data_IF_571561219423
#
_entry.id   IF_571561219423
#
_cell.length_a   1.000
_cell.length_b   1.000
_cell.length_c   1.000
_cell.angle_alpha   90.00
_cell.angle_beta   90.00
_cell.angle_gamma   90.00
#
_symmetry.space_group_name_H-M   'P 1'
#
loop_
_entity.id
_entity.type
_entity.pdbx_description
1 polymer ?
#
# COMPACT_ATOMS: atom_id res chain seq x y z
N UNK A 1 -44.59 -4.31 27.62
CA UNK A 1 -45.57 -4.96 27.05
C UNK A 1 -45.95 -4.19 25.55
N UNK A 2 -45.91 -4.46 24.53
CA UNK A 2 -45.45 -5.62 23.98
C UNK A 2 -44.34 -6.15 23.18
N UNK A 3 -43.98 -7.38 22.32
CA UNK A 3 -43.25 -7.96 21.77
C UNK A 3 -43.82 -7.34 20.43
N UNK A 4 -42.58 -7.47 19.68
CA UNK A 4 -42.76 -7.12 18.00
C UNK A 4 -41.04 -8.02 17.40
N UNK A 5 -41.80 -9.08 17.61
CA UNK A 5 -41.26 -10.22 16.71
C UNK A 5 -40.70 -9.65 15.35
N UNK A 6 -39.36 -9.78 15.15
CA UNK A 6 -38.50 -9.59 13.50
C UNK A 6 -39.04 -10.96 12.70
N UNK A 7 -39.29 -10.46 11.35
CA UNK A 7 -40.02 -11.46 10.09
C UNK A 7 -38.81 -11.47 9.64
N UNK A 8 -38.31 -12.80 9.53
CA UNK A 8 -36.72 -12.93 8.44
C UNK A 8 -37.70 -13.41 6.77
N UNK A 9 -36.87 -12.50 6.14
CA UNK A 9 -37.58 -13.57 4.55
C UNK A 9 -36.20 -14.86 4.18
N UNK A 10 -37.50 -16.08 3.90
CA UNK A 10 -36.84 -16.98 3.57
C UNK A 10 -36.59 -16.99 1.81
N UNK A 11 -35.46 -17.14 1.67
CA UNK A 11 -35.17 -17.34 0.19
C UNK A 11 -35.71 -18.64 -0.13
N UNK A 12 -35.82 -18.75 -1.36
CA UNK A 12 -36.44 -19.72 -2.23
C UNK A 12 -34.89 -20.64 -2.90
N UNK A 13 -34.90 -21.71 -2.79
CA UNK A 13 -33.89 -22.85 -3.38
C UNK A 13 -34.21 -22.98 -4.72
N UNK A 14 -33.40 -22.76 -5.66
CA UNK A 14 -33.09 -23.15 -7.15
C UNK A 14 -32.76 -24.61 -7.45
N UNK A 15 -33.71 -25.38 -8.06
CA UNK A 15 -33.65 -26.53 -8.05
C UNK A 15 -32.80 -27.20 -9.84
N UNK A 16 -31.40 -27.18 -9.44
CA UNK A 16 -30.88 -28.19 -10.60
C UNK A 16 -31.61 -29.14 -11.78
N UNK A 17 -31.87 -28.31 -13.12
CA UNK A 17 -32.02 -29.42 -13.94
C UNK A 17 -30.94 -30.09 -14.49
N UNK A 18 -30.89 -31.58 -14.67
CA UNK A 18 -30.10 -32.47 -15.15
C UNK A 18 -30.70 -32.83 -16.25
N UNK A 19 -29.87 -32.34 -17.68
CA UNK A 19 -29.82 -32.50 -19.22
C UNK A 19 -28.97 -34.20 -19.30
N UNK A 20 -29.91 -35.25 -19.64
CA UNK A 20 -29.06 -36.05 -20.22
C UNK A 20 -29.17 -36.17 -21.73
N UNK A 21 -28.31 -35.84 -22.46
CA UNK A 21 -28.39 -36.63 -24.16
C UNK A 21 -27.37 -37.70 -24.06
N UNK A 22 -27.74 -39.14 -24.44
CA UNK A 22 -27.33 -40.01 -24.91
C UNK A 22 -28.04 -40.05 -26.50
N UNK A 23 -27.02 -40.30 -27.34
CA UNK A 23 -26.86 -40.07 -28.61
C UNK A 23 -25.63 -41.08 -29.00
N UNK A 24 -25.75 -42.70 -29.17
CA UNK A 24 -25.40 -43.44 -29.83
C UNK A 24 -25.53 -43.63 -31.58
N UNK A 25 -24.34 -42.94 -32.51
CA UNK A 25 -24.43 -43.48 -34.11
C UNK A 25 -22.93 -44.18 -34.43
N UNK A 26 -23.05 -45.32 -34.51
CA UNK A 26 -22.02 -45.97 -35.42
C UNK A 26 -21.86 -45.88 -36.69
N UNK A 27 -20.98 -45.52 -37.46
CA UNK A 27 -20.75 -45.81 -38.59
C UNK A 27 -19.25 -46.01 -39.28
N UNK A 28 -19.22 -47.35 -39.18
CA UNK A 28 -17.85 -47.74 -39.89
C UNK A 28 -17.54 -47.26 -40.87
N UNK A 29 -16.27 -46.73 -41.77
CA UNK A 29 -15.80 -46.47 -42.45
C UNK A 29 -14.53 -46.56 -42.74
N UNK A 30 -13.46 -47.51 -43.65
CA UNK A 30 -11.95 -48.19 -43.79
C UNK A 30 -11.76 -46.47 -44.55
N UNK A 31 -11.10 -45.97 -43.96
CA UNK A 31 -10.26 -45.15 -45.22
C UNK A 31 -8.93 -45.03 -44.45
N UNK A 32 -8.10 -45.12 -45.25
CA UNK A 32 -6.47 -44.79 -44.93
C UNK A 32 -5.45 -43.88 -43.88
N UNK A 33 -5.18 -44.06 -43.14
CA UNK A 33 -4.66 -43.03 -41.95
C UNK A 33 -3.35 -42.76 -42.52
N UNK A 34 -3.24 -41.49 -43.17
CA UNK A 34 -2.02 -40.35 -42.83
C UNK A 34 -2.32 -39.48 -41.98
N UNK A 35 -1.52 -39.77 -40.60
CA UNK A 35 -1.08 -39.23 -39.62
C UNK A 35 -0.46 -38.27 -39.87
N UNK A 36 -0.44 -36.74 -40.27
CA UNK A 36 0.61 -35.71 -39.76
C UNK A 36 0.97 -35.92 -38.66
N UNK A 37 2.05 -35.95 -38.61
CA UNK A 37 2.90 -36.06 -36.85
C UNK A 37 3.44 -34.36 -36.97
N UNK A 38 2.39 -33.44 -36.39
CA UNK A 38 2.21 -32.35 -35.72
C UNK A 38 3.45 -33.04 -34.96
N UNK A 39 4.55 -32.44 -34.73
CA UNK A 39 5.72 -31.95 -33.69
C UNK A 39 5.21 -30.76 -32.84
N UNK A 40 4.69 -30.95 -31.86
CA UNK A 40 4.54 -30.06 -30.71
C UNK A 40 5.73 -29.49 -30.28
N UNK A 41 6.43 -28.39 -30.79
CA UNK A 41 7.32 -27.72 -30.27
C UNK A 41 6.56 -27.67 -28.55
N UNK A 42 7.18 -28.16 -27.82
CA UNK A 42 8.00 -28.04 -26.60
C UNK A 42 7.70 -26.22 -26.12
N UNK A 43 6.91 -25.67 -25.59
CA UNK A 43 6.90 -24.25 -25.42
C UNK A 43 8.47 -23.88 -24.27
N UNK A 44 8.74 -23.09 -24.94
CA UNK A 44 10.25 -23.09 -23.77
C UNK A 44 10.32 -22.35 -22.93
N UNK A 45 10.67 -23.24 -21.57
CA UNK A 45 10.57 -23.84 -20.46
C UNK A 45 10.66 -21.56 -19.78
N UNK A 46 10.03 -21.54 -19.17
CA UNK A 46 9.99 -20.12 -18.47
C UNK A 46 11.12 -19.66 -18.37
N UNK A 47 12.06 -18.30 -18.81
CA UNK A 47 13.56 -18.19 -18.77
C UNK A 47 13.64 -18.08 -17.26
N UNK A 48 14.44 -18.31 -16.40
CA UNK A 48 14.36 -17.93 -14.50
C UNK A 48 14.79 -16.21 -14.86
N UNK A 49 13.26 -15.65 -14.39
CA UNK A 49 14.01 -14.12 -13.92
C UNK A 49 14.81 -14.22 -13.11
N UNK A 50 15.86 -13.86 -13.45
CA UNK A 50 17.06 -13.57 -12.34
C UNK A 50 16.35 -12.77 -11.01
N UNK A 51 16.09 -13.34 -10.15
CA UNK A 51 15.42 -12.70 -9.13
C UNK A 51 16.66 -11.94 -9.18
N UNK A 52 16.00 -10.11 -9.07
CA UNK A 52 16.67 -9.02 -8.65
C UNK A 52 16.92 -8.96 -7.22
N UNK A 53 17.96 -9.00 -7.18
CA UNK A 53 18.17 -8.86 -5.89
C UNK A 53 18.04 -7.74 -5.02
N UNK A 54 17.34 -7.92 -4.20
CA UNK A 54 16.45 -6.65 -3.18
C UNK A 54 17.92 -6.50 -2.13
N UNK A 55 18.14 -5.12 -2.23
CA UNK A 55 18.92 -4.64 -1.08
C UNK A 55 18.55 -4.89 0.03
N UNK A 56 19.66 -5.32 1.07
CA UNK A 56 19.32 -6.01 2.12
C UNK A 56 18.86 -5.02 3.05
N UNK A 57 17.88 -5.43 3.69
CA UNK A 57 16.99 -4.06 4.17
C UNK A 57 17.51 -3.96 5.36
N UNK A 58 17.69 -2.76 5.97
CA UNK A 58 18.26 -2.09 7.40
C UNK A 58 17.11 -1.96 8.33
N UNK A 59 17.97 -2.97 9.14
CA UNK A 59 17.26 -2.54 10.61
C UNK A 59 17.78 -1.95 11.36
N UNK A 60 18.57 -0.81 11.28
CA UNK A 60 19.42 0.42 12.22
C UNK A 60 18.55 1.44 12.67
N UNK A 61 16.95 1.46 12.13
CA UNK A 61 15.74 2.11 12.66
C UNK A 61 14.93 1.52 13.64
N UNK A 62 15.14 0.05 14.34
CA UNK A 62 14.51 -1.09 14.63
C UNK A 62 14.08 -0.22 16.15
N UNK A 63 12.79 0.11 16.48
CA UNK A 63 13.04 1.20 17.77
C UNK A 63 13.54 0.20 19.02
N UNK A 64 13.80 0.94 20.27
CA UNK A 64 14.05 0.08 21.66
C UNK A 64 12.75 -0.64 21.91
N UNK A 65 12.78 -1.91 22.56
CA UNK A 65 11.74 -2.48 23.09
C UNK A 65 11.51 -1.86 24.33
N UNK A 66 10.59 -2.17 24.75
CA UNK A 66 9.71 -2.45 25.72
C UNK A 66 10.17 -2.92 27.02
N UNK A 67 10.22 -2.64 28.47
CA UNK A 67 10.84 -2.98 29.35
C UNK A 67 10.31 -4.50 29.79
N UNK A 68 10.89 -5.40 30.19
CA UNK A 68 10.56 -6.51 30.72
C UNK A 68 9.75 -7.67 29.22
N UNK A 69 9.72 -7.07 28.59
CA UNK A 69 9.81 -7.76 27.12
C UNK A 69 10.88 -9.22 26.47
N UNK A 70 10.35 -10.40 26.11
CA UNK A 70 11.37 -11.08 25.59
C UNK A 70 12.37 -10.81 24.55
N UNK A 71 13.42 -10.63 23.64
CA UNK A 71 13.72 -9.83 22.36
C UNK A 71 13.31 -11.35 21.26
N UNK A 72 13.67 -12.55 21.65
CA UNK A 72 13.17 -13.61 20.68
C UNK A 72 11.70 -13.44 20.58
N UNK A 73 11.22 -13.24 21.02
CA UNK A 73 9.69 -12.77 20.88
C UNK A 73 9.38 -11.87 20.25
N UNK A 74 9.96 -10.65 19.95
CA UNK A 74 9.62 -9.47 19.46
C UNK A 74 10.27 -9.54 18.21
N UNK A 75 9.84 -8.92 17.26
CA UNK A 75 10.57 -8.81 15.87
C UNK A 75 10.25 -7.65 14.95
N UNK A 76 11.14 -6.90 15.09
CA UNK A 76 11.11 -5.61 14.07
C UNK A 76 10.99 -5.87 12.25
N UNK A 77 10.01 -4.54 12.35
CA UNK A 77 9.94 -5.32 10.51
C UNK A 77 10.20 -3.85 9.77
N UNK A 78 10.31 -4.11 8.16
CA UNK A 78 10.62 -3.55 7.50
C UNK A 78 9.68 -3.09 6.30
N UNK A 79 9.07 -2.05 6.62
CA UNK A 79 8.20 -2.36 5.11
C UNK A 79 8.91 -1.45 4.00
N UNK A 80 8.92 -1.72 2.60
CA UNK A 80 9.05 -0.97 1.80
C UNK A 80 7.74 -1.29 0.61
N UNK A 81 7.72 0.43 0.67
CA UNK A 81 5.85 0.64 -0.17
C UNK A 81 6.55 1.41 -1.33
N UNK A 82 5.65 1.49 -2.22
CA UNK A 82 5.26 2.21 -3.88
C UNK A 82 3.95 2.81 -4.30
N UNK A 83 3.70 3.91 -2.89
CA UNK A 83 2.52 4.58 -2.59
C UNK A 83 2.25 5.19 -4.07
N UNK A 84 0.81 5.26 -4.42
CA UNK A 84 0.34 6.18 -5.24
C UNK A 84 -0.95 6.67 -4.56
N UNK A 85 -0.87 8.17 -4.65
CA UNK A 85 -1.45 9.11 -4.04
C UNK A 85 -2.55 10.06 -4.73
N UNK A 86 -3.57 9.88 -4.44
CA UNK A 86 -4.73 10.80 -5.52
C UNK A 86 -5.10 11.57 -4.06
N UNK A 87 -5.30 13.35 -4.04
CA UNK A 87 -5.75 14.02 -3.15
C UNK A 87 -6.46 15.11 -3.66
N UNK A 88 -7.52 15.61 -3.50
CA UNK A 88 -8.27 16.66 -4.14
C UNK A 88 -7.82 16.28 -5.88
N UNK A 89 -7.33 17.04 -6.73
CA UNK A 89 -6.94 17.31 -8.31
C UNK A 89 -6.20 16.46 -8.84
N UNK A 90 -4.65 16.43 -8.02
CA UNK A 90 -3.80 15.47 -7.62
C UNK A 90 -3.42 14.09 -7.54
N UNK A 91 -3.02 13.42 -8.76
CA UNK A 91 -3.06 11.83 -8.83
C UNK A 91 -1.17 11.68 -8.72
N UNK A 92 -0.93 11.08 -7.88
CA UNK A 92 1.18 11.46 -7.99
C UNK A 92 1.53 9.83 -7.38
N UNK A 93 2.10 8.95 -8.12
CA UNK A 93 2.98 8.19 -8.10
C UNK A 93 3.99 8.79 -6.69
N UNK A 94 4.16 8.14 -5.70
CA UNK A 94 5.32 8.75 -4.56
C UNK A 94 6.32 7.74 -4.62
N UNK A 95 7.53 8.51 -4.23
CA UNK A 95 8.69 8.23 -4.01
C UNK A 95 8.33 6.64 -3.14
N UNK A 96 9.39 5.59 -3.28
CA UNK A 96 8.87 4.74 -2.19
C UNK A 96 9.40 5.16 -0.69
N UNK A 97 8.28 4.55 0.23
CA UNK A 97 8.42 4.85 1.72
C UNK A 97 8.93 3.57 2.12
N UNK A 98 10.01 3.73 2.94
CA UNK A 98 10.35 2.46 3.93
C UNK A 98 9.92 3.17 5.20
N UNK A 99 8.88 2.06 6.03
CA UNK A 99 8.98 2.59 7.49
C UNK A 99 9.80 0.99 8.03
N UNK A 100 9.51 1.57 9.37
CA UNK A 100 9.82 0.52 10.56
C UNK A 100 8.81 0.32 11.79
N UNK A 101 9.03 -0.69 12.50
CA UNK A 101 8.03 -0.82 13.70
C UNK A 101 8.46 -2.36 14.47
N UNK A 102 8.59 -2.24 15.53
CA UNK A 102 8.42 -3.19 16.21
C UNK A 102 6.82 -4.17 17.12
N UNK A 103 6.94 -5.12 16.64
CA UNK A 103 5.98 -5.96 17.54
C UNK A 103 6.22 -7.69 17.99
N UNK A 104 5.17 -7.70 18.88
CA UNK A 104 5.19 -9.29 20.03
C UNK A 104 4.78 -8.68 21.23
N UNK A 105 4.85 -9.70 22.20
CA UNK A 105 3.90 -10.27 23.19
C UNK A 105 4.14 -8.78 24.53
N UNK A 106 3.38 -8.53 25.10
CA UNK A 106 3.42 -7.58 25.88
C UNK A 106 3.83 -8.48 27.78
N UNK A 107 3.91 -7.76 28.91
CA UNK A 107 4.30 -9.06 29.95
C UNK A 107 3.01 -9.35 30.14
N UNK A 108 1.66 -8.79 29.96
CA UNK A 108 0.53 -9.19 30.39
C UNK A 108 -0.15 -9.87 29.59
N UNK A 109 0.41 -10.25 27.90
CA UNK A 109 -0.18 -11.21 26.69
C UNK A 109 -0.75 -10.69 25.85
N UNK A 110 -1.27 -9.63 25.73
CA UNK A 110 -1.30 -8.46 24.85
C UNK A 110 -0.53 -8.18 23.85
N UNK A 111 -0.82 -7.76 22.42
CA UNK A 111 0.40 -7.75 21.78
C UNK A 111 0.50 -6.18 21.77
N UNK A 112 1.61 -5.97 21.96
CA UNK A 112 2.26 -4.34 21.34
C UNK A 112 3.01 -3.94 20.34
N UNK A 113 2.96 -2.72 19.80
CA UNK A 113 3.84 -2.24 19.07
C UNK A 113 4.61 -1.01 19.20
N UNK A 114 5.89 -0.93 18.62
CA UNK A 114 6.77 0.12 19.01
C UNK A 114 7.06 0.66 17.10
N UNK A 115 6.90 2.12 17.65
CA UNK A 115 7.10 3.07 16.08
C UNK A 115 8.38 2.99 16.10
N UNK A 116 9.02 3.18 15.10
CA UNK A 116 10.62 3.04 14.25
C UNK A 116 10.42 4.47 13.51
N UNK A 117 10.70 4.39 12.83
CA UNK A 117 10.64 5.23 11.73
C UNK A 117 10.25 5.15 10.31
N UNK A 118 10.43 6.76 9.58
CA UNK A 118 10.08 6.18 8.35
C UNK A 118 10.37 7.13 7.65
N UNK A 119 10.74 7.23 6.35
CA UNK A 119 11.85 7.50 5.06
C UNK A 119 11.28 8.09 3.50
N UNK A 120 11.47 8.39 2.86
CA UNK A 120 10.34 8.40 1.87
C UNK A 120 11.33 10.48 0.85
N UNK A 121 11.47 10.33 0.00
CA UNK A 121 12.09 11.31 -0.85
C UNK A 121 11.19 12.20 -1.15
N UNK A 122 11.33 13.23 -1.73
CA UNK A 122 10.40 14.02 -2.37
C UNK A 122 9.78 13.70 -4.05
N UNK A 123 8.96 13.81 -4.16
CA UNK A 123 8.50 13.53 -5.37
C UNK A 123 7.76 14.65 -5.93
N UNK A 124 8.20 14.66 -7.25
CA UNK A 124 7.90 16.44 -8.26
C UNK A 124 6.44 16.19 -8.46
N UNK A 125 5.85 17.01 -7.94
CA UNK A 125 4.51 17.49 -8.97
C UNK A 125 4.20 17.28 -10.11
N UNK A 126 3.79 17.31 -11.00
CA UNK A 126 3.60 17.74 -12.50
C UNK A 126 2.74 19.08 -11.97
N UNK A 127 3.65 19.75 -13.27
CA UNK A 127 3.30 21.60 -13.65
C UNK A 127 3.40 22.18 -12.42
N UNK A 128 4.49 22.05 -11.41
CA UNK A 128 4.84 22.87 -10.87
C UNK A 128 3.99 23.66 -9.46
N UNK A 129 4.42 24.78 -9.49
CA UNK A 129 3.21 25.67 -8.36
C UNK A 129 1.80 26.21 -9.00
N UNK A 130 2.06 26.34 -10.44
CA UNK A 130 0.79 27.28 -10.64
C UNK A 130 -0.16 26.17 -11.53
N UNK A 131 0.51 25.00 -11.68
CA UNK A 131 -0.46 23.42 -11.99
C UNK A 131 -0.46 23.30 -13.77
N UNK A 132 0.10 24.06 -14.49
CA UNK A 132 0.08 24.18 -16.07
C UNK A 132 1.47 23.57 -16.52
N UNK A 133 1.44 22.94 -17.58
CA UNK A 133 2.50 22.06 -18.72
C UNK A 133 3.47 23.15 -19.21
N UNK A 134 3.25 24.55 -18.97
CA UNK A 134 4.46 25.61 -19.43
C UNK A 134 5.16 25.63 -18.42
N UNK A 135 5.18 25.12 -16.99
CA UNK A 135 5.75 25.18 -15.86
C UNK A 135 7.10 24.39 -16.35
N UNK A 136 6.99 23.08 -16.75
CA UNK A 136 7.74 21.80 -17.34
C UNK A 136 8.62 22.43 -18.33
N UNK A 137 8.23 23.53 -18.87
CA UNK A 137 9.21 24.15 -20.02
C UNK A 137 10.13 25.15 -19.46
N UNK A 138 9.41 25.68 -19.13
CA UNK A 138 10.05 27.35 -18.25
C UNK A 138 10.57 26.91 -17.29
N UNK A 139 12.03 27.44 -16.75
CA UNK A 139 12.64 27.06 -15.61
C UNK A 139 11.91 27.23 -14.08
N UNK A 140 10.95 27.50 -14.13
CA UNK A 140 9.51 27.97 -13.29
C UNK A 140 9.88 26.53 -12.08
N UNK A 141 9.59 27.00 -10.56
CA UNK A 141 9.66 26.56 -9.39
C UNK A 141 8.99 25.34 -9.51
N UNK A 142 9.84 24.35 -8.93
CA UNK A 142 9.36 22.84 -8.95
C UNK A 142 8.24 22.97 -7.66
N UNK A 143 7.26 21.86 -7.70
CA UNK A 143 6.41 21.71 -6.57
C UNK A 143 6.73 20.11 -6.01
N UNK A 144 7.19 19.59 -4.95
CA UNK A 144 7.64 18.38 -4.63
C UNK A 144 6.45 18.61 -3.02
N UNK A 145 6.03 17.05 -3.00
CA UNK A 145 5.41 16.54 -1.94
C UNK A 145 6.29 15.07 -1.79
N UNK A 146 6.15 15.50 -0.24
CA UNK A 146 7.30 14.21 0.57
C UNK A 146 5.87 13.74 1.55
N UNK A 147 5.85 12.86 1.68
CA UNK A 147 4.83 12.12 3.14
C UNK A 147 6.22 12.44 4.38
N UNK A 148 5.39 12.32 5.36
CA UNK A 148 6.09 12.53 6.56
C UNK A 148 4.87 11.86 7.97
N UNK A 149 5.88 11.23 8.74
CA UNK A 149 5.00 10.40 9.67
C UNK A 149 4.35 11.21 10.51
N UNK A 150 2.49 11.08 10.79
CA UNK A 150 1.79 11.93 11.13
C UNK A 150 1.42 11.91 12.74
N UNK A 151 2.38 10.73 13.25
CA UNK A 151 2.54 10.35 14.78
C UNK A 151 1.57 9.44 15.14
N UNK A 152 0.76 9.02 14.66
CA UNK A 152 -0.37 7.35 14.70
C UNK A 152 0.04 6.18 13.65
N UNK A 153 0.47 5.27 14.40
CA UNK A 153 0.64 4.18 13.52
C UNK A 153 -0.19 2.82 14.67
N UNK A 154 -1.03 1.99 13.87
CA UNK A 154 -1.14 0.84 14.30
C UNK A 154 -1.56 -0.32 13.18
N UNK A 155 -0.74 -1.44 12.85
CA UNK A 155 0.12 -2.38 11.69
C UNK A 155 -1.03 -3.56 11.68
N UNK A 156 -1.56 -3.48 13.21
CA UNK A 156 -2.89 -4.52 13.20
C UNK A 156 -4.11 -4.13 12.59
N UNK A 157 -4.52 -3.06 12.57
CA UNK A 157 -5.89 -2.78 11.95
C UNK A 157 -5.21 -1.57 10.83
N UNK A 158 -4.28 -1.07 10.40
CA UNK A 158 -4.10 -0.30 8.79
C UNK A 158 -4.41 0.82 9.41
N UNK A 159 -4.07 1.49 10.47
CA UNK A 159 -4.46 2.85 10.94
C UNK A 159 -3.08 3.14 10.53
N UNK A 160 -2.89 4.67 10.20
CA UNK A 160 -2.12 5.29 10.27
C UNK A 160 -1.94 6.69 10.00
N UNK A 161 -1.26 7.54 10.34
CA UNK A 161 -1.74 8.96 9.97
C UNK A 161 -0.04 9.59 8.90
N UNK A 162 -0.21 10.38 7.76
CA UNK A 162 0.77 11.26 7.34
C UNK A 162 0.53 12.57 7.37
N UNK A 163 1.48 13.28 7.23
CA UNK A 163 1.62 14.77 6.99
C UNK A 163 2.26 14.66 5.30
N UNK A 164 2.11 15.44 4.54
CA UNK A 164 2.64 15.67 3.35
C UNK A 164 2.79 17.53 3.52
N UNK A 165 4.72 17.30 3.37
CA UNK A 165 5.38 18.57 2.79
C UNK A 165 5.80 19.25 1.56
N UNK A 166 4.96 19.98 1.46
CA UNK A 166 5.33 20.73 -0.26
C UNK A 166 6.51 21.65 0.14
N UNK A 167 6.98 21.33 -0.79
CA UNK A 167 8.92 21.84 -1.25
C UNK A 167 8.57 22.77 -2.50
N UNK A 168 9.04 24.35 -3.00
CA UNK A 168 9.39 24.61 -3.93
C UNK A 168 10.35 25.70 -2.82
N UNK A 169 11.14 26.61 -4.05
CA UNK A 169 11.87 27.79 -3.48
C UNK A 169 11.17 29.13 -3.22
N UNK A 170 10.04 28.63 -3.57
CA UNK A 170 9.01 29.65 -3.20
C UNK A 170 7.86 29.38 -1.95
N UNK A 171 8.17 28.77 -1.38
CA UNK A 171 7.66 27.82 -0.01
C UNK A 171 8.44 27.92 1.11
N UNK A 172 7.15 28.42 2.57
CA UNK A 172 8.54 28.34 3.52
C UNK A 172 8.52 26.94 3.82
N UNK A 173 9.18 26.73 4.78
CA UNK A 173 9.61 25.26 4.60
C UNK A 173 8.37 24.30 5.30
N UNK A 174 7.74 25.30 6.40
CA UNK A 174 6.34 24.60 7.28
C UNK A 174 5.11 24.31 6.24
N UNK A 175 5.23 24.47 5.11
CA UNK A 175 4.14 24.22 3.53
C UNK A 175 4.28 23.14 3.51
N UNK A 176 2.78 22.60 4.43
CA UNK A 176 2.14 21.14 4.82
C UNK A 176 1.04 21.14 4.60
N UNK A 177 0.24 19.60 4.04
CA UNK A 177 -1.21 19.29 4.12
C UNK A 177 -1.09 18.30 5.54
N UNK A 178 -1.93 19.13 5.88
CA UNK A 178 -2.16 18.49 7.50
C UNK A 178 -1.09 18.90 8.55
N UNK A 179 -0.62 19.98 8.73
CA UNK A 179 0.10 20.45 9.86
C UNK A 179 -0.20 20.25 10.89
N UNK A 180 -1.97 20.61 11.15
CA UNK A 180 -2.45 21.29 12.71
C UNK A 180 -3.20 19.79 12.43
N UNK A 181 -3.51 18.79 12.00
CA UNK A 181 -4.31 18.02 12.11
C UNK A 181 -4.44 16.90 10.44
N UNK A 182 -2.93 15.95 10.85
CA UNK A 182 -2.44 14.98 9.94
C UNK A 182 -3.44 14.02 9.90
N UNK A 183 -3.23 14.01 7.99
CA UNK A 183 -4.43 12.88 7.21
C UNK A 183 -4.25 11.82 7.61
N UNK A 184 -5.44 10.90 8.23
CA UNK A 184 -5.38 9.91 8.89
C UNK A 184 -6.17 9.01 7.97
N UNK A 185 -5.72 7.64 8.08
CA UNK A 185 -6.10 6.46 6.77
C UNK A 185 -6.38 5.05 8.04
N UNK A 186 -7.20 4.70 6.76
CA UNK A 186 -7.75 3.36 7.09
C UNK A 186 -7.43 2.46 5.85
N UNK A 187 -6.22 1.61 6.17
CA UNK A 187 -5.55 0.78 4.98
C UNK A 187 -6.47 -0.37 4.99
N UNK A 188 -7.27 -0.45 3.96
CA UNK A 188 -8.03 -2.28 3.83
C UNK A 188 -6.93 -2.80 2.82
N UNK A 189 -6.79 -3.93 3.34
CA UNK A 189 -5.88 -5.01 2.24
C UNK A 189 -7.12 -5.44 0.72
N UNK A 190 -6.39 -5.52 -0.51
CA UNK A 190 -6.81 -5.62 -1.64
C UNK A 190 -6.77 -7.37 -1.55
N UNK A 191 -5.96 -7.77 -0.83
CA UNK A 191 -6.29 -9.65 -1.21
C UNK A 191 -5.20 -9.99 -0.02
N UNK A 192 -5.00 -11.30 0.33
CA UNK A 192 -3.89 -12.13 1.09
C UNK A 192 -2.51 -11.38 0.97
N UNK A 193 -1.91 -11.92 1.92
CA UNK A 193 -0.08 -11.45 2.14
C UNK A 193 0.41 -12.53 1.22
N UNK A 194 1.20 -12.71 0.89
CA UNK A 194 1.64 -13.62 -0.38
C UNK A 194 3.41 -13.73 0.31
N UNK A 195 3.63 -14.78 0.35
CA UNK A 195 5.26 -15.32 1.01
C UNK A 195 5.82 -14.92 -0.62
N UNK A 196 6.80 -14.36 -0.49
CA UNK A 196 7.59 -13.96 -1.54
C UNK A 196 9.08 -15.08 -1.51
N UNK A 197 9.60 -15.30 -0.28
CA UNK A 197 10.43 -15.87 0.12
C UNK A 197 10.36 -15.88 1.89
N UNK A 198 11.38 -17.36 2.43
CA UNK A 198 11.13 -18.18 4.14
C UNK A 198 12.09 -17.41 4.38
N UNK A 199 13.17 -17.71 3.74
CA UNK A 199 14.37 -17.33 4.17
C UNK A 199 15.35 -16.31 3.30
N UNK A 200 16.02 -15.03 3.74
CA UNK A 200 15.06 -14.10 4.68
C UNK A 200 13.43 -14.32 4.57
N UNK A 201 12.99 -14.08 5.28
CA UNK A 201 11.63 -13.89 4.96
C UNK A 201 11.40 -12.60 4.61
N UNK A 202 10.18 -12.12 3.34
CA UNK A 202 10.09 -11.54 2.55
C UNK A 202 8.30 -11.78 1.65
N UNK A 203 7.40 -10.91 2.60
CA UNK A 203 6.01 -10.92 1.96
C UNK A 203 5.52 -9.66 1.27
N UNK A 204 4.95 -9.99 1.01
CA UNK A 204 4.12 -8.74 -0.47
C UNK A 204 2.51 -8.68 0.21
N UNK A 205 2.18 -7.57 -0.07
CA UNK A 205 0.98 -7.08 -0.31
C UNK A 205 0.05 -5.97 -0.66
N UNK A 206 -0.95 -6.00 -0.77
CA UNK A 206 -1.62 -4.64 -1.33
C UNK A 206 -2.69 -4.31 -0.52
N UNK A 207 -2.82 -2.51 -0.27
CA UNK A 207 -3.78 -1.96 0.24
C UNK A 207 -4.35 -1.53 -0.22
N UNK A 208 -5.14 -0.57 0.45
CA UNK A 208 -6.06 0.61 -0.06
C UNK A 208 -6.82 1.54 0.77
N UNK A 209 -6.87 2.82 0.74
CA UNK A 209 -7.56 3.94 1.24
C UNK A 209 -8.53 4.57 0.75
N UNK A 210 -9.77 4.33 0.31
CA UNK A 210 -10.63 5.54 -0.35
C UNK A 210 -11.65 6.39 0.32
N UNK A 211 -11.04 6.45 1.19
CA UNK A 211 -12.63 6.48 2.69
C UNK A 211 -11.66 8.49 3.23
N UNK A 212 -10.44 8.66 3.26
CA UNK A 212 -9.51 9.64 4.03
C UNK A 212 -10.09 10.91 3.61
N UNK A 213 -10.07 12.10 4.18
CA UNK A 213 -10.36 13.42 3.88
C UNK A 213 -8.68 14.08 3.93
N UNK A 214 -8.34 15.01 3.06
CA UNK A 214 -7.45 15.83 2.92
C UNK A 214 -8.26 17.38 3.37
N UNK A 215 -7.51 17.69 4.54
CA UNK A 215 -7.27 19.66 4.81
C UNK A 215 -6.62 20.00 3.97
N UNK A 216 -6.50 21.82 4.18
CA UNK A 216 -6.12 22.50 3.36
C UNK A 216 -4.41 22.31 3.25
N UNK A 217 -3.34 22.78 2.62
CA UNK A 217 -2.16 23.21 3.11
C UNK A 217 -2.15 24.61 3.89
N UNK A 218 -1.49 24.07 4.96
CA UNK A 218 -1.14 25.58 5.87
C UNK A 218 0.32 25.84 5.93
N UNK A 219 0.62 26.97 6.52
CA UNK A 219 2.00 27.17 6.63
C UNK A 219 2.94 27.88 5.37
N UNK A 220 1.78 27.64 4.59
CA UNK A 220 2.56 28.31 3.00
C UNK A 220 2.61 29.65 2.75
N UNK A 221 2.45 30.38 3.42
CA UNK A 221 2.47 31.96 3.34
C UNK A 221 1.65 32.51 2.36
N UNK A 222 1.46 33.62 1.67
CA UNK A 222 0.51 34.17 0.65
C UNK A 222 0.26 33.31 -0.90
N UNK A 223 1.27 31.97 -0.18
CA UNK A 223 0.97 30.66 -1.77
C UNK A 223 -0.17 30.06 -1.13
N UNK A 224 -0.97 29.71 -0.01
CA UNK A 224 -1.11 28.93 0.54
C UNK A 224 -3.23 29.15 -0.04
N UNK A 225 -3.54 30.13 -0.59
CA UNK A 225 -4.87 30.36 -1.52
C UNK A 225 -4.59 29.93 -2.68
N UNK A 226 -4.06 30.55 -3.95
CA UNK A 226 -3.29 29.64 -4.77
C UNK A 226 -3.01 27.79 -4.84
N UNK A 227 -2.19 27.45 -3.75
CA UNK A 227 -2.08 26.28 -3.72
C UNK A 227 -2.85 25.36 -3.45
N UNK A 228 -4.36 25.85 -2.22
CA UNK A 228 -5.26 25.21 -2.44
C UNK A 228 -5.91 24.59 -3.36
N UNK A 229 -6.38 25.62 -3.78
CA UNK A 229 -6.86 26.13 -5.31
C UNK A 229 -6.61 25.24 -6.35
N UNK A 230 -5.23 24.73 -6.54
CA UNK A 230 -4.44 24.38 -7.58
C UNK A 230 -4.84 22.75 -6.81
N UNK A 231 -4.65 22.71 -5.78
CA UNK A 231 -4.56 21.25 -5.55
C UNK A 231 -5.76 21.29 -5.37
N UNK A 232 -6.88 21.37 -4.94
CA UNK A 232 -8.38 21.32 -4.73
C UNK A 232 -8.78 20.37 -3.37
N UNK A 233 -8.05 21.68 -2.09
CA UNK A 233 -8.28 21.70 -1.22
C UNK A 233 -8.65 22.61 -0.36
N UNK A 234 -9.66 22.08 0.73
CA UNK A 234 -9.79 21.09 1.69
C UNK A 234 -10.23 19.58 0.52
N UNK A 235 -10.00 18.53 0.71
CA UNK A 235 -10.83 17.51 -0.16
C UNK A 235 -11.25 16.61 0.56
N UNK A 236 -12.64 16.94 0.90
CA UNK A 236 -13.30 15.99 2.13
C UNK A 236 -13.58 14.32 1.65
N UNK A 237 -13.55 13.84 0.45
CA UNK A 237 -13.60 13.19 -0.17
C UNK A 237 -12.99 12.64 -1.72
N UNK A 238 -13.30 11.73 -2.44
CA UNK A 238 -12.68 11.47 -3.51
C UNK A 238 -11.18 11.56 -3.84
N UNK A 239 -10.46 11.07 -2.65
CA UNK A 239 -9.16 10.77 -2.37
C UNK A 239 -9.06 9.61 -2.32
N UNK A 240 -7.60 8.87 -2.98
CA UNK A 240 -7.44 7.76 -2.71
C UNK A 240 -5.52 7.21 -2.10
N UNK A 241 -5.65 6.62 -1.45
CA UNK A 241 -4.33 5.77 -1.20
C UNK A 241 -4.16 3.94 -1.63
N UNK A 242 -3.34 3.75 -2.55
CA UNK A 242 -2.93 2.55 -2.98
C UNK A 242 -1.70 2.42 -2.15
N UNK A 243 -1.12 1.16 -2.21
CA UNK A 243 -0.44 0.93 -1.08
C UNK A 243 0.08 -0.83 -0.97
N UNK A 244 1.18 -0.69 -2.17
CA UNK A 244 1.52 -2.02 -3.13
C UNK A 244 3.20 -1.89 -2.19
N UNK A 245 2.88 -2.97 -1.30
CA UNK A 245 4.24 -3.36 -0.54
C UNK A 245 5.04 -4.92 -0.18
N UNK A 246 5.99 -4.45 0.01
CA UNK A 246 6.38 -5.72 0.81
C UNK A 246 7.00 -5.41 2.60
N UNK A 247 7.49 -6.22 2.93
CA UNK A 247 8.31 -6.48 4.45
C UNK A 247 9.01 -7.89 4.67
N UNK A 248 9.87 -7.15 5.32
CA UNK A 248 10.79 -8.24 5.65
C UNK A 248 10.88 -8.30 7.68
N UNK A 249 11.52 -8.97 8.34
CA UNK A 249 11.48 -9.00 9.90
C UNK A 249 12.59 -9.63 10.02
N UNK A 250 13.21 -9.49 11.51
CA UNK A 250 14.23 -10.09 12.46
C UNK A 250 13.69 -10.36 13.68
N UNK A 251 13.73 -11.22 14.38
CA UNK A 251 13.54 -11.25 15.81
C UNK A 251 14.48 -10.14 16.46
N UNK A 252 14.67 -9.30 18.04
CA UNK A 252 15.85 -8.87 18.17
C UNK A 252 16.66 -9.12 18.94
N UNK A 253 16.54 -10.59 19.30
CA UNK A 253 18.29 -11.46 19.48
C UNK A 253 18.87 -11.84 18.18
N UNK A 254 18.17 -11.43 17.47
CA UNK A 254 19.04 -11.68 15.25
C UNK A 254 19.39 -10.38 14.94
N UNK A 255 19.07 -9.49 16.15
CA UNK A 255 19.28 -7.97 15.13
C UNK A 255 21.08 -7.66 15.88
N UNK A 256 21.92 -7.43 15.36
CA UNK A 256 23.46 -6.74 16.05
C UNK A 256 22.84 -5.95 17.21
N UNK A 257 23.73 -6.39 17.95
CA UNK A 257 23.85 -5.09 19.28
C UNK A 257 23.97 -4.08 18.92
N UNK A 258 23.32 -3.08 19.65
CA UNK A 258 23.28 -2.07 19.78
C UNK A 258 24.20 -0.98 20.82
#
# INVERSE_FOLDING_TARGET
MPNTTADQPRFPLARRAAVSCAGVVALTGLAGAYTPSFAYAEPPAPADRAAVAQPAADFSDCPALPAGVDPARWRCEVHTAAPRLTVGKVTVALAPITMTHAEGPLPDGTNGQVWGAMHSAPTVLPGGVSGTTQDERTRRPRLAIQPEYGGRSDFYTGQFSLRFRLMSPRLPQGCTIGASAPVDFRMKRSGPSQWISTNPPLIRFSAYDDTFAAPAAEDCGPMAGPLNRRLGLPAPSGNMMTYDATYTFRTYDQLPAR
#
